data_IF_563858681520
#
_entry.id   IF_563858681520
#
_cell.length_a   1.000
_cell.length_b   1.000
_cell.length_c   1.000
_cell.angle_alpha   90.00
_cell.angle_beta   90.00
_cell.angle_gamma   90.00
#
_symmetry.space_group_name_H-M   'P 1'
#
loop_
_entity.id
_entity.type
_entity.pdbx_description
1 polymer ?
#
# COMPACT_ATOMS: atom_id res chain seq x y z
N UNK A 1 -6.92 -3.87 -2.32
CA UNK A 1 -7.48 -2.21 -3.20
C UNK A 1 -6.89 -1.12 -2.66
N UNK A 2 -5.67 -0.60 -3.25
CA UNK A 2 -4.94 0.50 -3.28
C UNK A 2 -5.94 1.70 -2.25
N UNK A 3 -5.67 2.48 -1.11
CA UNK A 3 -6.41 3.29 -0.40
C UNK A 3 -6.12 4.31 -2.09
N UNK A 4 -6.75 5.41 -2.41
CA UNK A 4 -6.34 6.20 -3.30
C UNK A 4 -5.64 7.53 -3.21
N UNK A 5 -4.88 6.96 -1.74
CA UNK A 5 -3.66 7.85 -1.31
C UNK A 5 -2.75 8.07 -2.53
N UNK A 6 -2.25 8.64 -3.20
CA UNK A 6 -1.73 8.63 -4.63
C UNK A 6 -0.85 10.74 -4.28
N UNK A 7 0.05 10.62 -3.89
CA UNK A 7 0.92 11.80 -3.36
C UNK A 7 1.38 12.48 -4.31
N UNK A 8 0.73 13.72 -4.55
CA UNK A 8 0.91 14.47 -5.69
C UNK A 8 1.31 15.90 -5.43
N UNK A 9 1.88 16.21 -4.62
CA UNK A 9 2.60 17.22 -3.31
C UNK A 9 3.63 18.09 -4.40
N UNK A 10 4.22 16.96 -4.48
CA UNK A 10 5.43 17.62 -5.32
C UNK A 10 5.66 17.73 -6.68
N UNK A 11 4.32 17.16 -7.77
CA UNK A 11 3.80 17.13 -8.49
C UNK A 11 3.39 19.19 -9.29
N UNK A 12 3.90 19.96 -10.33
CA UNK A 12 3.63 20.89 -11.16
C UNK A 12 1.92 21.12 -10.89
N UNK A 13 1.33 22.35 -11.30
CA UNK A 13 -0.04 22.50 -11.13
C UNK A 13 -0.22 22.28 -12.87
N UNK A 14 -1.21 21.48 -13.32
CA UNK A 14 -1.59 21.41 -14.53
C UNK A 14 -2.01 22.25 -15.61
N UNK A 15 -2.75 23.50 -14.87
CA UNK A 15 -3.14 24.19 -15.88
C UNK A 15 -2.18 25.21 -16.48
N UNK A 16 -2.17 25.34 -17.80
CA UNK A 16 -1.90 26.06 -18.76
C UNK A 16 -0.93 27.91 -18.21
N UNK A 17 -0.29 27.67 -18.33
CA UNK A 17 0.61 28.94 -17.85
C UNK A 17 0.54 28.94 -16.18
N UNK A 18 0.29 27.97 -15.48
CA UNK A 18 0.62 28.07 -13.80
C UNK A 18 1.88 27.40 -13.33
N UNK A 19 2.89 28.18 -13.12
CA UNK A 19 4.11 28.01 -12.22
C UNK A 19 4.34 27.39 -10.91
N UNK A 20 2.85 27.07 -10.08
CA UNK A 20 2.94 26.66 -8.85
C UNK A 20 3.26 25.60 -8.65
N UNK A 21 4.23 25.08 -7.83
CA UNK A 21 5.04 23.90 -7.32
C UNK A 21 5.18 23.74 -5.78
N UNK A 22 4.05 23.12 -4.89
CA UNK A 22 4.13 23.46 -3.95
C UNK A 22 3.04 22.19 -3.33
N UNK A 23 3.23 22.22 -1.46
CA UNK A 23 2.66 20.90 -1.30
C UNK A 23 1.00 21.15 -1.07
N UNK A 24 0.48 22.45 -1.20
CA UNK A 24 -1.01 22.39 -0.86
C UNK A 24 -1.88 22.50 -2.92
N UNK A 25 -1.73 21.94 -3.00
CA UNK A 25 -2.24 21.69 -5.22
C UNK A 25 -3.52 21.66 -4.89
N UNK A 26 -4.44 21.12 -4.02
CA UNK A 26 -5.54 20.76 -3.18
C UNK A 26 -6.33 22.52 -3.19
N UNK A 27 -5.93 22.95 -2.80
CA UNK A 27 -5.65 24.29 -1.77
C UNK A 27 -5.55 25.39 -3.10
N UNK A 28 -4.26 25.26 -3.65
CA UNK A 28 -4.01 26.28 -4.79
C UNK A 28 -5.01 26.69 -6.03
N UNK A 29 -5.40 24.64 -6.48
CA UNK A 29 -6.91 25.03 -7.33
C UNK A 29 -7.97 25.54 -6.94
N UNK A 30 -8.33 25.37 -5.80
CA UNK A 30 -9.46 26.23 -5.63
C UNK A 30 -9.45 27.25 -5.48
N UNK A 31 -8.40 28.32 -5.22
CA UNK A 31 -8.19 29.31 -4.55
C UNK A 31 -7.59 30.51 -5.94
N UNK A 32 -6.96 29.94 -6.35
CA UNK A 32 -6.16 30.70 -7.45
C UNK A 32 -6.08 30.73 -9.25
N UNK A 33 -6.77 29.83 -9.13
CA UNK A 33 -8.12 29.50 -10.49
C UNK A 33 -9.35 30.25 -10.61
N UNK A 34 -9.95 31.35 -10.94
CA UNK A 34 -11.27 31.95 -10.50
C UNK A 34 -11.85 30.80 -11.92
N UNK A 35 -10.70 30.70 -13.18
CA UNK A 35 -11.27 29.91 -14.21
C UNK A 35 -12.27 28.92 -14.48
N UNK A 36 -11.35 27.94 -12.84
CA UNK A 36 -12.11 26.51 -12.47
C UNK A 36 -12.99 26.51 -11.91
N UNK A 37 -14.27 26.15 -11.85
CA UNK A 37 -15.33 25.29 -10.88
C UNK A 37 -14.37 24.53 -10.62
N UNK A 38 -15.39 23.77 -8.91
CA UNK A 38 -15.19 23.53 -7.83
C UNK A 38 -15.13 21.74 -8.23
N UNK A 39 -15.59 21.56 -9.42
CA UNK A 39 -15.81 20.30 -9.99
C UNK A 39 -14.80 20.01 -11.09
N UNK A 40 -14.28 21.13 -11.52
CA UNK A 40 -13.15 20.80 -12.46
C UNK A 40 -11.54 20.60 -11.71
N UNK A 41 -12.00 21.43 -10.76
CA UNK A 41 -10.63 21.48 -9.79
C UNK A 41 -10.38 19.80 -9.54
N UNK A 42 -11.88 19.09 -9.11
CA UNK A 42 -11.63 17.85 -8.22
C UNK A 42 -11.44 16.86 -9.66
N UNK A 43 -11.80 17.09 -10.86
CA UNK A 43 -11.61 16.45 -11.77
C UNK A 43 -9.70 16.67 -12.34
N UNK A 44 -9.17 17.49 -12.41
CA UNK A 44 -8.01 17.63 -12.67
C UNK A 44 -7.26 17.32 -11.38
N UNK A 45 -7.39 17.60 -9.92
CA UNK A 45 -6.40 16.64 -8.95
C UNK A 45 -6.72 14.94 -9.31
N UNK A 46 -8.03 14.51 -9.79
CA UNK A 46 -7.69 13.31 -10.28
C UNK A 46 -6.84 12.57 -11.15
N UNK A 47 -7.03 13.15 -12.44
CA UNK A 47 -6.42 12.75 -13.13
C UNK A 47 -4.81 13.28 -12.87
N UNK A 48 -4.40 14.10 -12.13
CA UNK A 48 -3.21 14.04 -11.64
C UNK A 48 -2.86 13.07 -11.21
N UNK A 49 -3.44 12.75 -9.99
CA UNK A 49 -3.38 11.43 -8.79
C UNK A 49 -3.15 9.94 -10.26
N UNK A 50 -3.72 10.08 -10.94
CA UNK A 50 -4.08 9.00 -12.03
C UNK A 50 -2.51 8.91 -12.88
N UNK A 51 -2.27 10.28 -13.68
CA UNK A 51 -1.10 10.40 -14.25
C UNK A 51 0.41 9.79 -12.95
N UNK A 52 0.09 10.17 -11.70
CA UNK A 52 1.66 10.21 -10.93
C UNK A 52 1.13 8.41 -11.11
N UNK A 53 0.01 7.80 -10.56
CA UNK A 53 0.14 6.62 -10.38
C UNK A 53 0.78 5.72 -11.56
N UNK A 54 0.41 5.85 -12.70
CA UNK A 54 0.82 5.55 -14.01
C UNK A 54 2.44 5.45 -13.76
N UNK A 55 2.90 6.89 -13.49
CA UNK A 55 4.26 6.97 -13.62
C UNK A 55 4.55 5.77 -12.38
N UNK A 56 4.74 6.35 -11.10
CA UNK A 56 5.13 5.29 -10.35
C UNK A 56 5.22 3.42 -10.56
N UNK A 57 3.70 3.00 -11.47
CA UNK A 57 3.33 2.05 -11.82
C UNK A 57 4.85 1.87 -13.15
N UNK A 58 5.16 3.00 -13.85
CA UNK A 58 6.38 2.25 -14.98
C UNK A 58 7.72 2.48 -14.32
N UNK A 59 7.84 3.08 -13.34
CA UNK A 59 8.97 3.20 -12.44
C UNK A 59 9.51 1.33 -12.22
N UNK A 60 8.30 0.95 -11.28
CA UNK A 60 8.33 -0.41 -10.85
C UNK A 60 8.41 -1.28 -11.84
N UNK A 61 7.55 -1.53 -12.87
CA UNK A 61 7.63 -2.05 -13.78
C UNK A 61 9.06 -2.14 -14.63
N UNK A 62 9.84 -0.58 -14.58
CA UNK A 62 11.03 -0.97 -15.16
C UNK A 62 12.27 -1.25 -14.35
N UNK A 63 11.96 -1.79 -12.66
CA UNK A 63 12.96 -2.48 -11.94
C UNK A 63 12.65 -3.77 -11.94
N UNK A 64 11.50 -3.77 -12.00
CA UNK A 64 11.04 -5.59 -11.91
C UNK A 64 10.31 -5.57 -12.82
N UNK A 65 11.07 -6.41 -13.94
CA UNK A 65 9.58 -6.48 -15.55
C UNK A 65 8.93 -7.83 -14.96
N UNK A 66 7.38 -7.71 -14.84
CA UNK A 66 7.20 -8.94 -14.38
C UNK A 66 7.67 -9.97 -15.44
N UNK A 67 7.43 -11.05 -15.15
CA UNK A 67 8.49 -12.38 -15.75
C UNK A 67 7.02 -12.46 -16.49
N UNK A 68 6.94 -12.72 -17.88
CA UNK A 68 6.35 -12.75 -18.88
C UNK A 68 6.05 -14.34 -18.67
N UNK A 69 4.72 -15.10 -18.43
CA UNK A 69 4.40 -16.39 -18.24
C UNK A 69 4.46 -16.92 -19.60
N UNK A 70 5.59 -16.70 -20.31
CA UNK A 70 5.23 -17.36 -21.89
C UNK A 70 5.48 -18.84 -21.25
N UNK A 71 3.74 -19.35 -21.97
CA UNK A 71 3.54 -20.69 -22.17
C UNK A 71 4.27 -21.02 -23.66
N UNK A 72 5.39 -21.41 -23.61
CA UNK A 72 5.73 -22.12 -25.29
C UNK A 72 4.18 -22.67 -25.82
N UNK A 73 3.30 -22.53 -26.97
CA UNK A 73 2.47 -23.45 -27.29
C UNK A 73 3.59 -24.14 -28.81
N UNK A 74 3.49 -25.25 -28.27
CA UNK A 74 3.76 -26.26 -29.47
C UNK A 74 3.16 -26.53 -30.19
N UNK A 75 2.75 -25.58 -31.36
CA UNK A 75 1.79 -25.91 -32.25
C UNK A 75 2.95 -26.33 -33.75
N UNK A 76 2.78 -27.90 -33.25
CA UNK A 76 2.52 -28.51 -34.65
C UNK A 76 1.88 -28.46 -35.38
N UNK A 77 2.25 -28.08 -36.35
CA UNK A 77 1.82 -27.68 -37.70
C UNK A 77 1.22 -29.01 -38.32
N UNK A 78 0.47 -29.57 -37.96
CA UNK A 78 -0.30 -31.03 -38.56
C UNK A 78 -1.42 -31.03 -38.85
N UNK A 79 -1.82 -30.86 -40.29
CA UNK A 79 -3.33 -31.36 -40.95
C UNK A 79 -4.00 -30.84 -40.47
N UNK A 80 -4.68 -29.88 -41.55
CA UNK A 80 -5.92 -29.38 -41.76
C UNK A 80 -7.52 -30.89 -41.27
N UNK A 81 -7.76 -30.98 -40.29
CA UNK A 81 -9.40 -31.65 -40.15
C UNK A 81 -10.49 -30.61 -38.75
N UNK A 82 -12.14 -30.78 -39.69
CA UNK A 82 -13.01 -30.21 -39.41
C UNK A 82 -13.42 -30.20 -37.69
N UNK A 83 -13.77 -29.07 -37.40
CA UNK A 83 -14.16 -28.85 -36.45
C UNK A 83 -15.44 -29.68 -35.73
N UNK A 84 -15.80 -30.68 -34.52
CA UNK A 84 -16.54 -31.23 -34.35
C UNK A 84 -16.65 -30.25 -32.62
N UNK A 85 -18.14 -29.39 -32.68
CA UNK A 85 -18.45 -28.76 -31.60
C UNK A 85 -17.59 -28.44 -30.23
N UNK A 86 -16.95 -27.69 -29.65
CA UNK A 86 -16.29 -26.85 -28.57
C UNK A 86 -16.56 -28.31 -27.55
N UNK A 87 -16.08 -28.93 -27.31
CA UNK A 87 -16.13 -29.64 -26.06
C UNK A 87 -15.69 -28.09 -25.09
N UNK A 88 -16.40 -27.48 -24.21
CA UNK A 88 -15.64 -26.70 -23.62
C UNK A 88 -16.26 -27.08 -22.02
N UNK A 89 -14.40 -28.24 -21.70
CA UNK A 89 -13.88 -28.94 -20.73
C UNK A 89 -14.37 -28.06 -19.68
N UNK A 90 -15.84 -28.50 -18.77
CA UNK A 90 -16.21 -27.99 -17.82
C UNK A 90 -14.74 -27.45 -16.88
N UNK A 91 -14.30 -26.34 -16.66
CA UNK A 91 -13.73 -25.99 -15.74
C UNK A 91 -14.23 -25.92 -14.70
N UNK A 92 -14.00 -26.91 -13.91
CA UNK A 92 -14.45 -26.79 -12.29
C UNK A 92 -13.90 -25.54 -12.00
N UNK A 93 -14.64 -24.60 -11.09
CA UNK A 93 -14.12 -23.26 -10.73
C UNK A 93 -14.55 -23.33 -9.64
N UNK A 94 -14.70 -24.39 -8.87
CA UNK A 94 -15.38 -24.69 -7.23
C UNK A 94 -13.89 -24.63 -6.36
N UNK A 95 -12.65 -24.57 -6.47
CA UNK A 95 -11.99 -23.72 -5.58
C UNK A 95 -11.53 -22.41 -5.20
N UNK A 96 -12.97 -22.11 -4.52
CA UNK A 96 -13.26 -20.86 -3.98
C UNK A 96 -11.87 -20.19 -3.46
N UNK A 97 -11.43 -19.40 -4.34
CA UNK A 97 -10.71 -18.27 -4.19
C UNK A 97 -11.09 -17.37 -3.13
N UNK A 98 -12.34 -17.02 -2.65
CA UNK A 98 -12.73 -16.69 -1.52
C UNK A 98 -12.58 -17.02 -0.12
N UNK A 99 -12.76 -18.34 0.11
CA UNK A 99 -12.03 -19.44 1.15
C UNK A 99 -10.65 -18.98 1.46
N UNK A 100 -9.51 -19.25 0.49
CA UNK A 100 -8.02 -18.46 0.75
C UNK A 100 -7.95 -17.28 1.90
N UNK A 101 -9.03 -16.33 0.42
CA UNK A 101 -8.15 -14.68 1.20
C UNK A 101 -9.37 -14.58 2.61
N UNK A 102 -10.48 -15.23 2.65
CA UNK A 102 -10.88 -15.35 3.99
C UNK A 102 -9.96 -15.91 5.32
N UNK A 103 -9.31 -17.22 4.83
CA UNK A 103 -8.26 -17.25 6.23
C UNK A 103 -7.36 -16.41 6.05
N UNK A 104 -6.79 -16.19 5.07
CA UNK A 104 -5.65 -14.62 5.05
C UNK A 104 -6.17 -14.00 6.16
N UNK A 105 -7.11 -13.55 5.99
CA UNK A 105 -7.67 -12.28 6.54
C UNK A 105 -7.68 -12.57 8.07
N UNK A 106 -8.76 -13.41 8.34
CA UNK A 106 -8.44 -14.16 9.83
C UNK A 106 -7.10 -14.54 10.67
N UNK A 107 -6.01 -14.84 9.93
CA UNK A 107 -4.84 -15.16 10.42
C UNK A 107 -4.38 -13.97 10.89
N UNK A 108 -4.50 -12.85 9.83
CA UNK A 108 -3.64 -11.30 9.95
C UNK A 108 -4.59 -11.05 11.41
N UNK A 109 -5.92 -10.92 11.30
CA UNK A 109 -6.61 -10.48 12.66
C UNK A 109 -6.01 -11.48 14.05
N UNK A 110 -5.28 -12.53 13.94
CA UNK A 110 -4.86 -13.29 15.01
C UNK A 110 -3.37 -12.97 15.18
N UNK A 111 -2.44 -12.61 14.56
CA UNK A 111 -1.32 -12.73 14.52
C UNK A 111 -1.17 -11.11 15.20
N UNK A 112 -1.88 -9.91 14.43
CA UNK A 112 -2.23 -8.87 14.91
C UNK A 112 -2.32 -8.74 16.55
N UNK A 113 -3.41 -9.65 16.92
CA UNK A 113 -3.50 -10.04 17.96
C UNK A 113 -2.70 -10.24 19.18
N UNK A 114 -2.08 -11.34 18.69
CA UNK A 114 -0.91 -11.52 19.44
C UNK A 114 0.33 -10.45 19.69
N UNK A 115 0.41 -9.82 18.21
CA UNK A 115 1.47 -8.44 18.16
C UNK A 115 1.01 -7.56 19.76
N UNK A 116 -0.03 -7.92 19.56
CA UNK A 116 -0.45 -6.13 20.80
C UNK A 116 -0.36 -6.66 21.99
N UNK A 117 -0.74 -8.16 22.29
CA UNK A 117 -0.53 -8.39 23.70
C UNK A 117 0.91 -8.48 23.76
N UNK A 118 2.28 -9.25 23.07
CA UNK A 118 3.69 -8.92 23.50
C UNK A 118 3.90 -7.94 23.51
N UNK A 119 3.56 -6.42 22.62
CA UNK A 119 3.83 -4.90 22.83
C UNK A 119 3.93 -4.73 24.02
N UNK A 120 2.26 -4.90 25.13
CA UNK A 120 1.85 -4.57 26.26
C UNK A 120 2.78 -5.81 26.97
N UNK A 121 2.99 -6.31 27.00
CA UNK A 121 4.05 -7.48 28.27
C UNK A 121 5.68 -6.86 28.29
N UNK A 122 5.86 -5.97 26.73
CA UNK A 122 7.39 -5.37 26.55
C UNK A 122 7.07 -3.98 27.37
N UNK A 123 5.93 -3.30 26.80
CA UNK A 123 5.74 -2.00 28.03
C UNK A 123 5.92 -2.43 29.19
N UNK A 124 5.45 -3.12 29.74
CA UNK A 124 5.20 -3.82 31.19
C UNK A 124 6.28 -3.76 32.17
N UNK A 125 7.14 -4.79 31.02
CA UNK A 125 8.63 -5.15 31.82
C UNK A 125 9.75 -4.22 31.23
N UNK A 126 9.85 -3.39 30.67
CA UNK A 126 10.28 -2.17 30.18
C UNK A 126 9.90 -1.07 31.37
N UNK A 127 8.96 -0.31 31.95
CA UNK A 127 8.41 0.27 33.06
C UNK A 127 8.87 -0.87 34.14
N UNK A 128 8.80 -1.67 34.31
CA UNK A 128 9.36 -2.38 36.11
C UNK A 128 10.81 -2.26 35.41
N UNK A 129 11.19 -2.35 34.85
CA UNK A 129 12.64 -2.41 34.46
C UNK A 129 13.38 -0.50 34.70
N UNK A 130 12.33 0.02 34.25
CA UNK A 130 12.85 1.83 34.64
C UNK A 130 12.89 1.98 36.23
N UNK A 131 11.73 0.98 36.83
CA UNK A 131 11.32 1.61 38.38
C UNK A 131 12.27 0.50 39.10
N UNK A 132 12.81 0.04 38.57
CA UNK A 132 13.90 -0.86 39.51
C UNK A 132 15.14 -0.44 39.08
N UNK A 133 16.04 0.17 38.09
CA UNK A 133 17.17 1.21 38.08
C UNK A 133 16.55 2.68 39.18
N UNK A 134 15.43 3.17 39.01
CA UNK A 134 15.10 3.94 40.16
C UNK A 134 15.55 3.67 41.31
N UNK A 135 14.73 2.67 41.62
CA UNK A 135 15.29 2.29 43.01
C UNK A 135 16.06 2.08 43.60
N UNK A 136 16.85 1.22 42.95
CA UNK A 136 18.33 0.90 42.87
C UNK A 136 19.48 2.29 42.78
N UNK A 137 19.32 3.46 42.19
CA UNK A 137 19.95 4.76 42.23
C UNK A 137 19.38 5.20 43.50
N UNK A 138 18.75 5.28 44.30
CA UNK A 138 18.01 5.91 45.53
C UNK A 138 18.42 5.14 46.57
N UNK A 139 18.89 3.78 46.17
CA UNK A 139 19.45 3.05 47.32
C UNK A 139 20.64 3.34 47.30
N UNK A 140 21.19 3.17 46.53
CA UNK A 140 23.53 3.61 46.19
C UNK A 140 23.09 5.04 47.16
N UNK A 141 22.28 6.07 46.71
CA UNK A 141 22.54 7.42 47.47
C UNK A 141 22.17 7.39 48.48
N UNK A 142 21.32 6.45 49.57
CA UNK A 142 20.84 6.33 50.91
C UNK A 142 22.48 5.81 51.71
N UNK A 143 22.83 4.86 50.89
CA UNK A 143 24.31 3.86 51.69
C UNK A 143 24.89 5.36 51.83
N UNK A 144 25.74 5.97 51.14
CA UNK A 144 26.98 6.76 50.59
C UNK A 144 26.48 8.34 51.78
N UNK A 145 25.28 8.62 52.56
CA UNK A 145 24.73 9.21 53.31
C UNK A 145 25.58 9.05 54.70
N UNK A 146 25.63 7.87 55.47
CA UNK A 146 26.28 7.20 56.49
C UNK A 146 27.61 6.75 56.81
N UNK A 147 28.50 7.72 56.12
CA UNK A 147 29.92 6.81 55.85
C UNK A 147 30.25 8.16 56.40
#
# INVERSE_FOLDING_TARGET
>A
MANGRINIRLEPCSVVSCAYHGTRLDRHLKIEHPELSQQEADLVLREMKRMVGLKRLRELWQINPPVHMTTTLDVEYGAYDEHPDSFYGEIDLDSDEGTTHRLLRLENVALKAQKEALNKEVYFLRNKLKQLKASSAKRDLRSSSTG
#
